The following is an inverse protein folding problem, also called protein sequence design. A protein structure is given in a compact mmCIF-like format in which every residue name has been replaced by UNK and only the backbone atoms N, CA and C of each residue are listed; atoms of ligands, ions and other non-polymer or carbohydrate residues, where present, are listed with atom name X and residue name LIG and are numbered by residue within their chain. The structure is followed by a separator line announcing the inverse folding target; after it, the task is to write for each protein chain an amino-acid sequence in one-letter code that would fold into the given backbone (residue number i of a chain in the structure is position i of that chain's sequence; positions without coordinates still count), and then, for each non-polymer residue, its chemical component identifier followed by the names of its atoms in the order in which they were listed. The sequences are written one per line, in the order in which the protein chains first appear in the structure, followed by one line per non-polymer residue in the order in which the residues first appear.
data_IF_178608272540
#
_entry.id   IF_178608272540
#
_cell.length_a   1.000
_cell.length_b   1.000
_cell.length_c   1.000
_cell.angle_alpha   90.00
_cell.angle_beta   90.00
_cell.angle_gamma   90.00
#
_symmetry.space_group_name_H-M   'P 1'
#
loop_
_entity.id
_entity.type
_entity.pdbx_description
1 polymer ?
#
# COMPACT_ATOMS: atom_id res chain seq x y z
N UNK A 1 30.32 -10.19 30.79
CA UNK A 1 28.75 -9.63 31.18
C UNK A 1 28.88 -9.55 30.01
N UNK A 2 27.02 -10.14 29.60
CA UNK A 2 26.10 -9.35 28.75
C UNK A 2 25.77 -7.88 28.72
N UNK A 3 26.29 -6.91 28.50
CA UNK A 3 25.97 -5.35 28.70
C UNK A 3 24.32 -5.38 28.45
N UNK A 4 23.65 -4.73 30.08
CA UNK A 4 22.36 -4.77 29.88
C UNK A 4 21.80 -3.29 29.25
N UNK A 5 21.29 -4.04 27.91
CA UNK A 5 20.42 -3.02 26.95
C UNK A 5 19.41 -2.20 27.43
N UNK A 6 20.07 -1.00 27.90
CA UNK A 6 19.34 0.08 28.46
C UNK A 6 17.58 0.10 27.22
N UNK A 7 16.62 0.22 28.44
CA UNK A 7 15.22 0.15 27.52
C UNK A 7 14.69 1.45 27.87
N UNK A 8 14.73 2.23 26.78
CA UNK A 8 13.69 3.18 27.15
C UNK A 8 12.07 3.36 26.80
N UNK A 9 11.45 3.88 27.55
CA UNK A 9 10.26 3.37 27.57
C UNK A 9 9.30 4.98 27.44
N UNK A 10 8.69 5.57 26.83
CA UNK A 10 7.59 6.51 27.23
C UNK A 10 5.99 6.25 26.41
N UNK A 11 5.78 6.71 27.41
CA UNK A 11 3.70 6.89 27.46
C UNK A 11 3.19 7.90 26.67
N UNK A 12 2.70 7.59 26.07
CA UNK A 12 1.62 8.53 25.45
C UNK A 12 0.24 7.88 24.77
N UNK A 13 -0.65 9.19 24.92
CA UNK A 13 -2.38 8.75 24.41
C UNK A 13 -2.30 8.85 22.46
N UNK A 14 -2.58 8.19 22.01
CA UNK A 14 -2.64 8.42 20.78
C UNK A 14 -3.60 10.08 20.35
N UNK A 15 -3.54 10.80 19.91
CA UNK A 15 -3.72 11.59 19.31
C UNK A 15 -4.72 12.21 18.13
N UNK A 16 -4.51 11.26 17.30
CA UNK A 16 -4.88 11.40 15.50
C UNK A 16 -6.44 11.09 15.84
N UNK A 17 -7.00 11.88 14.90
CA UNK A 17 -8.54 11.46 15.03
C UNK A 17 -9.00 10.05 14.37
N UNK A 18 -7.87 9.94 13.18
CA UNK A 18 -7.98 8.48 12.62
C UNK A 18 -7.58 7.45 13.10
N UNK A 19 -7.03 7.50 14.28
CA UNK A 19 -5.85 6.28 14.55
C UNK A 19 -4.72 6.51 14.25
N UNK A 20 -3.32 5.24 14.23
CA UNK A 20 -2.01 5.27 13.50
C UNK A 20 -2.48 4.68 12.47
N UNK A 21 -2.74 5.35 11.72
CA UNK A 21 -3.12 4.55 10.09
C UNK A 21 -2.00 5.00 8.85
N UNK A 22 -2.44 4.24 8.10
CA UNK A 22 -0.78 4.56 6.50
C UNK A 22 -0.01 5.23 6.83
N UNK A 23 -0.76 6.93 6.65
CA UNK A 23 0.28 8.08 6.68
C UNK A 23 1.16 8.38 7.66
N UNK A 24 1.06 8.58 9.12
CA UNK A 24 1.63 8.70 10.03
C UNK A 24 2.18 7.75 10.69
N UNK A 25 1.85 6.64 9.86
CA UNK A 25 3.02 4.87 10.04
C UNK A 25 3.59 4.91 9.52
N UNK A 26 3.80 5.40 8.00
CA UNK A 26 4.65 5.92 6.88
C UNK A 26 6.02 6.68 7.52
N UNK A 27 5.38 7.81 8.51
CA UNK A 27 6.12 8.42 8.62
C UNK A 27 7.28 7.91 9.82
N UNK A 28 6.37 7.27 11.10
CA UNK A 28 7.08 6.83 12.11
C UNK A 28 8.18 5.76 11.42
N UNK A 29 7.45 4.78 10.39
CA UNK A 29 8.31 3.82 10.22
C UNK A 29 9.06 4.56 10.00
N UNK A 30 9.34 5.22 8.60
CA UNK A 30 10.44 6.10 8.00
C UNK A 30 12.04 6.22 8.93
N UNK A 31 11.55 7.30 10.34
CA UNK A 31 12.48 7.56 11.41
C UNK A 31 12.58 6.66 12.03
N UNK A 32 11.67 5.51 12.26
CA UNK A 32 11.93 4.45 12.95
C UNK A 32 13.52 3.30 12.48
N UNK A 33 12.98 3.36 10.94
CA UNK A 33 14.03 2.23 10.10
C UNK A 33 15.89 3.25 10.15
N UNK A 34 15.72 4.49 10.65
CA UNK A 34 17.34 5.29 10.57
C UNK A 34 17.54 4.83 11.64
N UNK A 35 17.37 3.89 12.38
CA UNK A 35 17.92 3.13 13.59
C UNK A 35 18.22 1.90 13.54
N UNK A 36 19.48 1.52 14.42
CA UNK A 36 19.67 0.09 14.64
C UNK A 36 18.90 -0.50 15.42
N UNK A 37 18.52 0.40 16.30
CA UNK A 37 17.77 0.05 17.87
C UNK A 37 16.57 -1.06 17.47
N UNK A 38 16.20 -1.53 17.85
CA UNK A 38 14.55 -2.37 18.11
C UNK A 38 13.46 -0.85 18.59
N UNK A 39 12.76 -0.50 17.91
CA UNK A 39 11.48 0.35 18.18
C UNK A 39 9.82 -0.33 18.25
N UNK A 40 9.40 -0.50 19.17
CA UNK A 40 7.87 -1.12 19.24
C UNK A 40 6.86 0.38 20.11
N UNK A 41 5.67 -0.09 19.64
CA UNK A 41 5.02 0.46 20.34
C UNK A 41 4.00 -1.10 20.82
N UNK A 42 3.43 -0.42 22.20
CA UNK A 42 2.35 -1.71 23.13
C UNK A 42 1.23 -0.66 22.83
N UNK A 43 0.10 -0.95 22.21
CA UNK A 43 -1.14 -0.43 22.61
C UNK A 43 -1.83 -0.96 23.75
N UNK A 44 -1.82 -0.12 24.78
CA UNK A 44 -1.97 -1.08 26.32
C UNK A 44 -3.65 -1.57 26.31
N UNK A 45 -4.82 -0.88 25.58
CA UNK A 45 -5.81 -0.84 25.24
C UNK A 45 -6.27 -2.06 24.61
N UNK A 46 -5.35 -3.03 23.99
CA UNK A 46 -6.04 -4.17 22.83
C UNK A 46 -4.73 -4.98 23.37
N UNK A 47 -3.26 -5.03 23.84
CA UNK A 47 -2.33 -5.67 24.46
C UNK A 47 -1.62 -6.01 23.05
N UNK A 48 -1.70 -5.15 21.55
CA UNK A 48 -0.84 -5.82 20.91
C UNK A 48 0.22 -5.47 20.78
N UNK A 49 1.42 -5.66 20.21
CA UNK A 49 2.51 -5.21 20.02
C UNK A 49 2.84 -4.57 18.29
N UNK A 50 3.48 -3.64 18.12
CA UNK A 50 3.59 -3.27 16.66
C UNK A 50 5.39 -2.94 16.47
N UNK A 51 5.88 -3.77 15.96
CA UNK A 51 7.34 -3.21 15.29
C UNK A 51 7.06 -1.82 14.76
N UNK A 52 7.88 -1.37 15.31
CA UNK A 52 8.00 0.43 14.39
C UNK A 52 8.69 0.86 13.41
N UNK A 53 9.43 -0.20 12.98
CA UNK A 53 9.49 -0.12 11.35
C UNK A 53 9.38 -0.96 10.26
N UNK A 54 7.82 -1.75 10.91
CA UNK A 54 6.77 -1.87 9.96
C UNK A 54 5.51 -1.43 10.18
N UNK A 55 5.27 -0.89 8.58
CA UNK A 55 3.80 -0.07 8.92
C UNK A 55 2.67 -0.91 8.60
N UNK A 56 2.74 -2.11 8.36
CA UNK A 56 2.48 -3.61 8.37
C UNK A 56 1.67 -3.80 9.75
N UNK A 57 2.72 -3.78 10.33
CA UNK A 57 2.65 -3.73 12.24
C UNK A 57 2.08 -3.24 12.75
N UNK A 58 2.76 -1.34 12.64
CA UNK A 58 1.57 -0.87 13.11
C UNK A 58 0.55 -0.40 12.86
N UNK A 59 0.13 -0.56 11.37
CA UNK A 59 -1.01 -0.48 11.11
C UNK A 59 -2.52 -1.65 12.03
N UNK A 60 -1.63 -2.61 11.45
CA UNK A 60 -2.03 -4.03 12.62
C UNK A 60 -2.48 -3.90 13.96
N UNK A 61 -1.91 -3.12 14.36
CA UNK A 61 -1.60 -3.10 16.25
C UNK A 61 -3.36 -2.44 16.25
N UNK A 62 -3.93 -2.05 15.24
CA UNK A 62 -5.43 -1.24 15.65
C UNK A 62 -5.59 -0.22 17.00
N UNK A 63 -4.66 0.82 16.55
CA UNK A 63 -4.29 1.77 17.89
C UNK A 63 -5.33 2.93 17.28
N UNK A 64 -5.64 3.24 18.18
CA UNK A 64 -7.62 4.51 18.03
C UNK A 64 -6.97 5.62 18.60
N UNK A 65 -7.80 6.61 18.49
CA UNK A 65 -7.48 7.87 18.91
C UNK A 65 -7.78 7.53 19.93
N UNK A 66 -7.47 7.88 21.04
CA UNK A 66 -7.78 8.05 22.47
C UNK A 66 -6.85 6.59 22.79
N UNK A 67 -6.23 5.95 22.21
CA UNK A 67 -5.89 4.47 23.48
C UNK A 67 -4.86 5.03 23.63
N UNK A 68 -4.75 4.67 25.06
CA UNK A 68 -3.04 4.53 25.73
C UNK A 68 -2.05 3.55 24.84
N UNK A 69 -0.60 3.83 24.43
CA UNK A 69 0.25 3.32 24.20
C UNK A 69 1.57 3.73 24.86
N UNK A 70 2.73 2.72 24.84
CA UNK A 70 4.23 2.83 25.40
C UNK A 70 4.73 2.50 23.83
N UNK A 71 5.66 3.83 23.98
CA UNK A 71 7.17 2.87 22.89
C UNK A 71 7.94 2.37 23.68
N UNK A 72 8.81 1.51 23.26
CA UNK A 72 10.08 1.08 24.12
C UNK A 72 11.26 0.71 22.89
N UNK A 73 12.11 1.30 23.31
CA UNK A 73 13.20 1.57 22.26
C UNK A 73 14.17 0.45 23.20
N UNK A 74 14.92 -0.21 22.37
CA UNK A 74 16.20 -0.88 22.95
C UNK A 74 16.92 -1.46 21.61
N UNK A 75 18.51 -0.96 21.72
CA UNK A 75 19.99 -1.19 21.03
C UNK A 75 20.59 -0.48 21.72
N UNK A 76 21.89 -0.11 20.35
CA UNK A 76 22.73 0.15 21.05
C UNK A 76 23.07 1.77 20.61
N UNK A 77 21.93 2.41 19.79
CA UNK A 77 21.41 4.08 19.55
C UNK A 77 20.28 4.32 20.07
N UNK A 78 20.22 3.72 21.16
CA UNK A 78 18.66 3.96 21.87
C UNK A 78 18.00 5.09 22.30
N UNK A 79 19.23 5.94 23.37
CA UNK A 79 19.07 7.22 23.57
C UNK A 79 18.85 8.49 22.24
N UNK A 80 19.58 7.93 21.36
CA UNK A 80 19.35 8.72 19.85
C UNK A 80 17.53 8.37 19.19
N UNK A 81 17.55 7.20 18.83
CA UNK A 81 16.44 6.79 18.60
C UNK A 81 15.17 7.52 19.43
N UNK A 82 15.41 7.26 20.41
CA UNK A 82 13.92 7.68 21.65
C UNK A 82 14.18 8.86 21.68
N UNK A 83 15.05 9.89 21.85
CA UNK A 83 14.96 11.49 21.22
C UNK A 83 14.14 11.80 20.44
N UNK A 84 14.59 11.33 18.95
CA UNK A 84 13.99 11.99 17.96
C UNK A 84 12.72 10.82 17.91
N UNK A 85 12.57 9.79 18.09
CA UNK A 85 10.93 9.63 18.19
C UNK A 85 9.85 10.21 18.83
N UNK A 86 10.32 10.57 20.27
CA UNK A 86 9.33 11.08 21.13
C UNK A 86 9.47 12.46 20.91
N UNK A 87 10.78 13.57 20.23
CA UNK A 87 10.14 14.27 19.67
C UNK A 87 8.73 14.53 18.63
N UNK A 88 9.13 13.22 17.70
CA UNK A 88 8.27 13.28 17.00
C UNK A 88 6.68 12.99 16.89
N UNK A 89 6.72 12.32 18.21
CA UNK A 89 5.26 12.17 18.57
C UNK A 89 4.77 13.33 19.19
N UNK A 90 5.51 13.90 19.85
CA UNK A 90 5.45 15.26 20.58
C UNK A 90 5.00 16.86 19.66
N UNK A 91 5.63 16.50 18.58
CA UNK A 91 5.64 17.88 17.65
C UNK A 91 4.64 17.69 16.37
N UNK A 92 5.23 16.54 15.56
CA UNK A 92 4.96 16.17 14.17
C UNK A 92 3.63 15.21 14.14
N UNK A 93 3.23 14.42 15.27
CA UNK A 93 2.47 13.84 14.87
C UNK A 93 1.25 14.10 14.42
N UNK A 94 0.86 14.71 14.80
CA UNK A 94 -0.88 15.52 14.83
C UNK A 94 -0.74 15.71 13.03
N UNK A 95 -0.04 16.78 12.83
CA UNK A 95 0.03 17.13 11.20
C UNK A 95 -0.24 16.30 10.09
N UNK A 96 0.51 14.38 10.35
CA UNK A 96 0.07 13.72 9.40
C UNK A 96 -0.82 13.45 8.71
N UNK A 97 -2.10 13.55 9.53
CA UNK A 97 -3.41 13.33 9.34
C UNK A 97 -4.14 14.02 8.13
N UNK A 98 -3.76 15.27 7.39
CA UNK A 98 -4.50 16.36 7.11
C UNK A 98 -5.54 15.54 5.55
N UNK A 99 -6.81 15.74 5.86
CA UNK A 99 -7.13 14.97 5.07
C UNK A 99 -7.14 15.58 3.57
N UNK A 100 -7.84 14.83 2.74
CA UNK A 100 -7.64 14.95 1.51
C UNK A 100 -9.29 15.66 0.86
N UNK A 101 -9.44 16.79 0.30
CA UNK A 101 -10.67 17.57 -0.18
C UNK A 101 -11.46 16.17 -0.64
N UNK A 102 -12.27 15.70 0.28
CA UNK A 102 -14.22 14.97 -0.54
C UNK A 102 -14.53 15.79 -2.23
N UNK A 103 -14.75 14.40 -2.61
CA UNK A 103 -15.08 14.82 -3.87
C UNK A 103 -16.67 15.64 -4.19
N UNK A 104 -17.15 16.62 -4.87
CA UNK A 104 -18.12 17.09 -4.94
C UNK A 104 -19.32 16.08 -5.16
N UNK A 105 -20.46 16.20 -4.29
CA UNK A 105 -21.47 15.07 -4.67
C UNK A 105 -22.67 15.86 -5.05
N UNK A 106 -22.53 15.43 -6.64
CA UNK A 106 -23.49 15.79 -7.38
C UNK A 106 -24.36 14.55 -7.89
N UNK A 107 -25.27 14.68 -7.44
CA UNK A 107 -26.48 13.57 -7.79
C UNK A 107 -27.65 14.34 -8.52
N UNK A 108 -27.52 14.55 -9.92
CA UNK A 108 -28.75 14.69 -10.80
C UNK A 108 -29.19 13.23 -11.00
N UNK A 109 -29.91 12.96 -10.47
CA UNK A 109 -30.54 11.39 -10.76
C UNK A 109 -31.45 11.45 -12.47
N UNK A 110 -30.39 10.54 -13.00
CA UNK A 110 -30.81 9.91 -14.26
C UNK A 110 -31.41 11.17 -15.22
N UNK A 111 -31.05 11.66 -15.06
CA UNK A 111 -31.41 13.58 -16.43
C UNK A 111 -30.97 12.89 -17.74
N UNK A 112 -31.46 12.48 -19.30
CA UNK A 112 -30.75 12.79 -20.70
C UNK A 112 -31.54 14.33 -20.92
N UNK A 113 -30.93 14.52 -22.08
CA UNK A 113 -31.30 15.35 -22.86
C UNK A 113 -32.43 14.87 -23.82
N UNK A 114 -33.58 15.57 -24.34
CA UNK A 114 -34.35 14.59 -25.31
C UNK A 114 -33.54 14.18 -26.30
N UNK A 115 -32.92 14.93 -27.22
CA UNK A 115 -32.32 14.63 -28.14
C UNK A 115 -31.29 13.31 -27.81
N UNK A 116 -30.79 12.95 -27.30
CA UNK A 116 -29.98 11.53 -27.00
C UNK A 116 -30.97 10.27 -26.65
N UNK A 117 -31.91 10.87 -25.77
CA UNK A 117 -33.19 9.73 -25.61
C UNK A 117 -33.94 9.16 -26.92
N UNK A 118 -33.90 10.68 -27.93
CA UNK A 118 -34.52 10.10 -29.24
C UNK A 118 -33.68 9.29 -30.21
N UNK A 119 -32.21 9.47 -29.40
CA UNK A 119 -31.59 8.85 -30.68
C UNK A 119 -31.14 7.43 -30.59
N UNK A 120 -32.02 7.11 -29.20
CA UNK A 120 -32.00 5.46 -29.29
C UNK A 120 -30.17 5.41 -29.06
N UNK A 121 -29.49 5.70 -28.08
CA UNK A 121 -28.42 5.71 -27.32
C UNK A 121 -28.56 4.55 -26.42
N UNK A 122 -28.06 3.36 -25.88
CA UNK A 122 -27.15 2.83 -24.94
C UNK A 122 -26.99 3.59 -23.71
N UNK A 123 -27.64 4.10 -22.95
CA UNK A 123 -26.56 4.83 -21.58
C UNK A 123 -26.54 3.99 -20.41
N UNK A 124 -25.31 3.92 -19.84
CA UNK A 124 -25.12 3.90 -18.43
C UNK A 124 -24.58 4.70 -17.55
N UNK A 125 -25.30 4.84 -16.12
CA UNK A 125 -25.12 5.52 -15.36
C UNK A 125 -24.26 5.05 -14.65
N UNK A 126 -23.47 5.90 -13.66
CA UNK A 126 -23.12 5.64 -12.77
C UNK A 126 -22.00 6.71 -12.23
N UNK A 127 -21.51 6.85 -10.49
CA UNK A 127 -20.86 7.57 -9.60
C UNK A 127 -19.85 8.65 -10.45
N UNK A 128 -20.62 9.99 -10.70
CA UNK A 128 -19.11 10.48 -11.79
C UNK A 128 -18.32 10.82 -10.14
N UNK A 129 -17.12 10.91 -10.42
CA UNK A 129 -15.66 11.25 -9.23
C UNK A 129 -15.31 12.88 -10.24
N UNK A 130 -15.42 12.57 -11.64
CA UNK A 130 -14.44 14.11 -12.31
C UNK A 130 -15.52 14.17 -12.91
N UNK A 131 -15.37 15.60 -13.35
CA UNK A 131 -16.83 16.38 -14.56
C UNK A 131 -15.60 16.34 -15.87
N UNK A 132 -16.46 16.38 -16.47
CA UNK A 132 -15.91 16.05 -17.92
C UNK A 132 -16.77 15.45 -19.03
N UNK A 133 -15.87 15.66 -20.08
CA UNK A 133 -16.39 14.69 -21.50
C UNK A 133 -15.55 14.38 -22.04
N UNK A 134 -15.25 12.70 -22.23
CA UNK A 134 -14.03 11.82 -22.75
C UNK A 134 -14.91 11.18 -24.10
N UNK A 135 -14.24 11.19 -25.22
CA UNK A 135 -14.96 10.42 -26.25
C UNK A 135 -13.22 10.40 -26.56
N UNK A 136 -13.50 8.36 -27.14
CA UNK A 136 -12.23 8.05 -26.79
C UNK A 136 -12.26 6.77 -27.79
N UNK A 137 -11.59 5.24 -28.06
CA UNK A 137 -11.37 4.07 -28.26
C UNK A 137 -11.65 2.91 -27.20
N UNK A 138 -12.56 2.66 -27.22
CA UNK A 138 -13.33 1.86 -25.41
C UNK A 138 -11.79 0.22 -25.20
N UNK A 139 -10.83 0.73 -24.37
CA UNK A 139 -9.72 -0.63 -23.75
C UNK A 139 -10.47 -1.21 -22.62
N UNK A 140 -10.59 -2.27 -22.58
CA UNK A 140 -10.84 -2.83 -21.44
C UNK A 140 -9.20 -3.77 -20.84
N UNK A 141 -9.72 -3.38 -19.44
CA UNK A 141 -8.32 -3.99 -18.58
C UNK A 141 -9.10 -5.08 -17.54
N UNK A 142 -8.20 -6.25 -18.02
CA UNK A 142 -9.03 -7.74 -17.23
C UNK A 142 -7.88 -7.46 -16.03
N UNK A 143 -8.67 -8.13 -14.64
CA UNK A 143 -7.82 -8.43 -13.55
C UNK A 143 -6.70 -9.34 -13.72
N UNK A 144 -5.67 -9.12 -12.82
CA UNK A 144 -4.36 -9.70 -12.76
C UNK A 144 -4.89 -10.98 -12.76
N UNK A 145 -4.00 -11.57 -13.84
CA UNK A 145 -4.03 -13.43 -13.78
C UNK A 145 -2.46 -13.69 -13.23
N UNK A 146 -2.74 -14.39 -12.50
CA UNK A 146 -1.07 -14.84 -11.75
C UNK A 146 -0.27 -15.84 -12.71
N UNK A 147 0.89 -15.61 -13.23
CA UNK A 147 1.40 -16.46 -13.82
C UNK A 147 1.31 -17.85 -13.71
N UNK A 148 0.91 -18.45 -14.78
CA UNK A 148 1.32 -20.36 -15.08
C UNK A 148 2.42 -20.73 -14.07
N UNK A 149 2.35 -21.65 -13.30
CA UNK A 149 3.51 -22.25 -12.83
C UNK A 149 3.62 -22.19 -11.12
N UNK A 150 2.60 -20.64 -11.01
CA UNK A 150 2.65 -20.63 -9.67
C UNK A 150 1.95 -21.88 -8.44
N UNK A 151 1.77 -22.77 -8.86
CA UNK A 151 1.02 -23.85 -8.10
C UNK A 151 1.53 -25.37 -8.50
N UNK A 152 2.61 -25.22 -9.15
CA UNK A 152 4.02 -26.29 -9.56
C UNK A 152 4.21 -26.78 -8.07
N UNK A 153 4.25 -27.67 -8.12
CA UNK A 153 5.60 -28.10 -6.64
C UNK A 153 6.61 -28.73 -7.57
N UNK A 154 7.26 -27.91 -7.90
CA UNK A 154 8.86 -27.87 -8.79
C UNK A 154 9.55 -28.60 -7.19
N UNK A 155 10.69 -29.19 -7.45
CA UNK A 155 11.46 -28.89 -6.43
C UNK A 155 12.38 -27.55 -6.18
N UNK A 156 11.71 -27.14 -5.13
CA UNK A 156 12.21 -25.25 -4.48
C UNK A 156 13.52 -25.54 -4.20
N UNK A 157 14.51 -24.72 -4.64
CA UNK A 157 15.72 -24.63 -3.94
C UNK A 157 16.07 -23.26 -3.09
N UNK A 158 15.61 -23.64 -1.85
CA UNK A 158 15.39 -22.81 -1.24
C UNK A 158 16.83 -21.39 -1.09
N UNK A 159 17.40 -21.43 -1.47
CA UNK A 159 18.75 -20.57 -1.34
C UNK A 159 18.45 -20.02 -2.44
N UNK A 160 18.29 -20.53 -3.40
CA UNK A 160 17.54 -19.69 -4.89
C UNK A 160 16.76 -19.22 -4.76
N UNK A 161 15.31 -19.48 -4.04
CA UNK A 161 14.13 -18.63 -4.03
C UNK A 161 14.65 -17.48 -2.79
N UNK A 162 15.56 -17.50 -2.32
CA UNK A 162 15.50 -16.47 -1.11
C UNK A 162 16.57 -15.33 -1.98
N UNK A 163 17.24 -15.75 -2.61
CA UNK A 163 17.85 -14.50 -3.79
C UNK A 163 17.05 -14.02 -4.63
N UNK A 164 15.97 -14.83 -4.86
CA UNK A 164 15.15 -14.24 -6.14
C UNK A 164 14.03 -13.24 -5.13
N UNK A 165 13.87 -13.60 -4.32
CA UNK A 165 12.81 -13.22 -3.40
C UNK A 165 13.47 -11.49 -2.74
N UNK A 166 14.97 -11.39 -2.85
CA UNK A 166 16.10 -10.47 -2.10
C UNK A 166 16.04 -9.34 -3.32
N UNK A 167 16.11 -9.89 -4.84
CA UNK A 167 16.34 -9.67 -5.87
C UNK A 167 15.27 -9.13 -5.99
N UNK A 168 13.99 -9.35 -6.22
CA UNK A 168 12.32 -8.69 -6.61
C UNK A 168 12.39 -8.04 -6.14
N UNK A 169 12.33 -7.72 -4.38
CA UNK A 169 12.28 -6.75 -3.57
C UNK A 169 13.16 -5.26 -3.87
N UNK A 170 14.59 -5.61 -3.59
CA UNK A 170 15.30 -4.51 -4.48
C UNK A 170 15.27 -3.62 -5.64
N UNK A 171 14.65 -4.77 -6.56
CA UNK A 171 14.70 -4.19 -7.93
C UNK A 171 13.39 -3.45 -7.96
N UNK A 172 12.00 -3.97 -7.15
CA UNK A 172 10.55 -3.32 -6.70
C UNK A 172 10.72 -1.38 -6.14
N UNK A 173 11.59 -1.82 -5.42
CA UNK A 173 12.25 -0.49 -4.60
C UNK A 173 12.84 0.39 -5.49
N UNK A 174 13.86 0.37 -6.49
CA UNK A 174 14.48 0.85 -7.30
C UNK A 174 13.74 1.50 -8.24
N UNK A 175 12.33 0.48 -8.63
CA UNK A 175 11.83 0.87 -9.45
C UNK A 175 10.69 2.16 -9.26
N UNK A 176 10.44 1.75 -7.70
CA UNK A 176 9.51 3.02 -7.17
C UNK A 176 10.13 4.16 -6.86
N UNK A 177 11.61 3.85 -6.29
CA UNK A 177 12.34 5.41 -5.88
C UNK A 177 12.70 6.04 -7.52
N UNK A 178 12.90 5.43 -8.84
CA UNK A 178 12.89 6.40 -9.80
C UNK A 178 11.97 7.04 -9.97
N UNK A 179 11.10 6.22 -10.12
CA UNK A 179 9.60 7.29 -10.28
C UNK A 179 8.85 8.54 -9.59
N UNK A 180 9.48 8.19 -8.10
CA UNK A 180 9.51 9.09 -7.03
C UNK A 180 10.73 10.69 -7.45
N UNK A 181 11.39 10.08 -8.38
CA UNK A 181 12.29 11.38 -8.60
C UNK A 181 12.13 12.09 -10.05
N UNK A 182 10.85 12.00 -10.60
CA UNK A 182 10.82 12.27 -11.80
C UNK A 182 9.96 13.87 -11.32
N UNK A 183 10.36 14.72 -12.18
CA UNK A 183 10.06 16.24 -11.81
C UNK A 183 8.46 16.57 -11.94
N UNK A 184 7.63 15.57 -12.34
CA UNK A 184 6.00 15.99 -12.55
C UNK A 184 5.01 15.41 -12.00
N UNK A 185 5.39 14.76 -10.89
CA UNK A 185 4.30 14.39 -9.96
C UNK A 185 3.55 14.80 -9.04
N UNK A 186 2.35 15.14 -8.81
CA UNK A 186 1.57 15.42 -8.06
C UNK A 186 1.55 14.99 -6.42
N UNK A 187 1.34 15.75 -5.46
CA UNK A 187 1.23 15.39 -3.70
C UNK A 187 0.66 13.83 -3.34
N UNK A 188 -0.51 13.80 -4.42
CA UNK A 188 -1.27 12.35 -4.09
C UNK A 188 -0.04 11.22 -4.87
N UNK A 189 0.15 11.67 -6.29
CA UNK A 189 1.24 10.23 -6.76
C UNK A 189 2.42 10.01 -6.03
N UNK A 190 3.17 10.88 -5.58
CA UNK A 190 3.87 11.21 -4.39
C UNK A 190 3.58 10.31 -3.08
N UNK A 191 2.34 10.36 -2.52
CA UNK A 191 1.83 9.64 -1.66
C UNK A 191 1.77 8.21 -1.60
N UNK A 192 1.38 8.08 -3.42
CA UNK A 192 0.90 6.61 -3.49
C UNK A 192 2.23 5.90 -3.44
N UNK A 193 3.24 6.32 -4.01
CA UNK A 193 4.49 5.86 -4.45
C UNK A 193 4.97 5.53 -2.94
N UNK A 194 5.32 6.62 -2.11
CA UNK A 194 5.96 6.39 -0.41
C UNK A 194 5.21 5.36 -0.06
N UNK A 195 3.63 4.93 -0.17
CA UNK A 195 3.42 4.18 0.35
C UNK A 195 3.62 2.62 0.00
N UNK A 196 3.66 2.65 -1.02
CA UNK A 196 4.03 1.22 -1.75
C UNK A 196 6.08 0.91 -1.64
N UNK A 197 6.48 1.91 -1.81
CA UNK A 197 8.09 1.73 -1.12
C UNK A 197 7.78 0.89 0.26
N UNK A 198 7.03 1.87 1.51
CA UNK A 198 7.14 1.66 2.41
C UNK A 198 6.32 0.18 3.17
N UNK A 199 5.52 -0.13 2.11
CA UNK A 199 5.15 -1.82 1.79
C UNK A 199 6.22 -2.59 1.18
N UNK A 200 7.05 -1.87 0.27
CA UNK A 200 7.50 -3.46 -0.16
C UNK A 200 9.18 -3.33 0.50
N UNK A 201 9.08 -2.20 1.28
CA UNK A 201 10.19 -2.66 2.24
C UNK A 201 10.34 -3.53 3.68
N UNK A 202 8.80 -3.44 3.86
CA UNK A 202 8.42 -3.75 5.15
C UNK A 202 9.34 -4.79 5.70
N UNK A 203 9.60 -5.03 6.90
CA UNK A 203 10.63 -5.70 7.46
C UNK A 203 9.85 -6.80 7.74
N UNK A 204 8.66 -6.93 8.23
CA UNK A 204 7.88 -8.06 8.84
C UNK A 204 7.47 -8.99 7.13
N UNK A 205 6.49 -8.37 6.26
CA UNK A 205 6.36 -8.51 5.13
C UNK A 205 7.71 -9.19 4.23
N UNK A 206 8.80 -8.54 4.66
CA UNK A 206 9.77 -9.43 3.85
C UNK A 206 11.06 -11.05 4.93
N UNK A 207 10.50 -10.72 6.38
CA UNK A 207 10.97 -12.00 7.12
C UNK A 207 9.70 -12.81 6.67
N UNK A 208 8.65 -12.84 6.98
CA UNK A 208 7.43 -13.32 6.48
C UNK A 208 7.87 -14.10 5.19
N UNK A 209 7.78 -13.56 4.17
CA UNK A 209 7.59 -14.17 2.87
C UNK A 209 9.24 -15.39 2.61
N UNK A 210 10.26 -14.88 3.25
CA UNK A 210 11.48 -15.80 3.62
C UNK A 210 11.84 -16.82 4.60
N UNK A 211 10.73 -16.63 5.63
CA UNK A 211 10.59 -17.78 6.94
C UNK A 211 9.44 -18.33 5.61
N UNK A 212 8.43 -18.18 5.02
CA UNK A 212 7.53 -19.27 4.33
C UNK A 212 8.47 -19.94 3.07
N UNK A 213 9.43 -19.60 2.56
CA UNK A 213 10.17 -20.30 2.03
C UNK A 213 11.41 -21.29 2.39
N UNK A 214 11.69 -20.91 3.59
CA UNK A 214 12.81 -21.25 4.52
C UNK A 214 11.67 -22.46 4.98
N UNK A 215 11.30 -22.66 5.86
CA UNK A 215 10.32 -23.30 6.89
C UNK A 215 9.42 -24.71 5.86
N UNK A 216 8.67 -23.44 4.88
CA UNK A 216 7.62 -24.72 3.95
C UNK A 216 8.02 -24.80 2.72
N UNK A 217 9.35 -24.57 2.44
CA UNK A 217 9.48 -25.28 1.09
C UNK A 217 8.68 -24.20 0.18
N UNK A 218 8.61 -23.17 -0.26
CA UNK A 218 7.59 -23.03 -0.94
C UNK A 218 8.30 -21.98 -1.87
N UNK A 219 7.58 -21.79 -3.30
CA UNK A 219 8.45 -20.93 -4.35
C UNK A 219 8.05 -19.62 -3.45
N UNK A 220 8.83 -18.38 -3.96
CA UNK A 220 9.04 -16.96 -3.89
C UNK A 220 7.64 -16.69 -4.02
N UNK A 221 6.84 -16.96 -5.14
CA UNK A 221 5.21 -16.03 -5.38
C UNK A 221 4.34 -17.08 -4.58
N UNK A 222 4.09 -18.18 -4.11
CA UNK A 222 3.97 -18.73 -3.20
C UNK A 222 4.13 -18.13 -2.13
N UNK A 223 4.78 -17.72 -1.40
CA UNK A 223 5.36 -17.42 -0.29
C UNK A 223 4.76 -15.75 0.14
N UNK A 224 5.12 -14.88 -1.19
CA UNK A 224 4.44 -13.61 -1.09
C UNK A 224 2.85 -13.65 -1.09
N UNK A 225 2.36 -14.78 -1.91
CA UNK A 225 0.46 -15.01 -1.76
C UNK A 225 0.26 -15.30 -0.27
N UNK A 226 0.84 -16.30 0.26
CA UNK A 226 1.25 -16.60 1.85
C UNK A 226 1.04 -15.37 2.90
N UNK A 227 2.25 -14.83 2.43
CA UNK A 227 2.07 -13.11 2.95
C UNK A 227 1.11 -12.11 2.67
N UNK A 228 0.46 -12.12 1.71
CA UNK A 228 -0.47 -11.12 1.28
C UNK A 228 -1.70 -11.52 2.08
N UNK A 229 -2.20 -13.05 2.13
CA UNK A 229 -3.38 -13.50 2.76
C UNK A 229 -3.32 -13.47 4.12
N UNK A 230 -2.11 -13.86 4.83
CA UNK A 230 -1.54 -13.08 5.94
C UNK A 230 -1.69 -11.96 6.92
N UNK A 231 -0.85 -10.93 5.82
CA UNK A 231 -1.50 -9.72 6.72
C UNK A 231 -2.64 -8.79 5.99
N UNK A 232 -3.30 -9.35 4.75
CA UNK A 232 -4.51 -9.19 4.25
C UNK A 232 -6.00 -9.12 5.53
N UNK A 233 -5.46 -10.85 6.22
CA UNK A 233 -6.13 -11.43 7.00
C UNK A 233 -6.02 -10.35 7.98
N UNK A 234 -4.70 -9.84 8.68
CA UNK A 234 -4.48 -9.48 9.72
C UNK A 234 -5.32 -7.91 10.00
N UNK A 235 -4.89 -6.43 8.76
CA UNK A 235 -5.62 -5.61 8.25
C UNK A 235 -6.95 -5.52 8.44
N UNK A 236 -8.00 -6.42 8.17
CA UNK A 236 -9.32 -6.58 7.85
C UNK A 236 -9.78 -6.73 9.46
N UNK A 237 -8.65 -7.11 10.10
CA UNK A 237 -9.06 -7.20 11.93
C UNK A 237 -9.66 -5.74 12.40
N UNK A 238 -8.54 -5.01 11.97
CA UNK A 238 -8.28 -3.78 12.26
C UNK A 238 -9.69 -3.01 11.86
N UNK A 239 -10.40 -2.12 12.73
CA UNK A 239 -11.62 -1.51 11.90
C UNK A 239 -11.40 -0.41 11.69
N UNK A 240 -11.15 -0.10 10.35
CA UNK A 240 -10.80 1.62 9.72
C UNK A 240 -11.29 2.11 8.61
N UNK A 241 -11.35 2.73 7.70
CA UNK A 241 -11.85 3.17 6.55
C UNK A 241 -10.55 2.91 5.77
N UNK A 242 -9.33 3.36 6.21
CA UNK A 242 -7.76 3.43 5.68
C UNK A 242 -7.42 2.63 5.79
N UNK A 243 -8.15 1.19 6.26
CA UNK A 243 -7.22 -0.20 6.51
C UNK A 243 -7.90 -0.89 4.75
N UNK A 244 -8.54 -0.11 3.91
CA UNK A 244 -9.20 -0.79 2.93
C UNK A 244 -7.69 -0.63 1.87
N UNK A 245 -7.85 0.67 1.53
CA UNK A 245 -7.03 1.63 0.82
C UNK A 245 -5.55 0.75 1.24
N UNK A 246 -5.29 0.58 2.43
CA UNK A 246 -3.83 0.11 2.90
C UNK A 246 -3.50 -1.73 2.02
N UNK A 247 -4.35 -2.53 1.90
CA UNK A 247 -4.93 -3.80 1.50
C UNK A 247 -4.82 -4.07 0.27
N UNK A 248 -5.24 -2.53 -0.57
CA UNK A 248 -5.34 -2.57 -2.16
C UNK A 248 -3.75 -2.12 -2.23
N UNK A 249 -2.89 -1.21 -2.00
CA UNK A 249 -1.72 -0.81 -1.86
C UNK A 249 -0.66 -2.91 -1.68
N UNK A 250 -1.14 -2.76 -0.56
CA UNK A 250 -0.24 -4.17 -0.11
C UNK A 250 -0.88 -5.61 -1.36
N UNK A 251 -2.20 -5.64 -2.14
CA UNK A 251 -2.33 -6.09 -3.19
C UNK A 251 -1.25 -5.45 -3.91
N UNK A 252 -1.36 -4.52 -4.59
CA UNK A 252 -0.54 -4.10 -5.37
C UNK A 252 1.12 -4.26 -5.52
N UNK A 253 1.67 -4.49 -4.20
CA UNK A 253 2.68 -4.52 -4.40
C UNK A 253 2.86 -6.24 -4.09
N UNK A 254 2.68 -6.60 -3.87
CA UNK A 254 2.75 -8.60 -3.85
C UNK A 254 2.32 -8.59 -5.56
N UNK A 255 1.78 -8.22 -6.04
CA UNK A 255 1.22 -8.11 -7.32
C UNK A 255 2.76 -7.98 -8.54
N UNK A 256 3.32 -6.53 -8.06
CA UNK A 256 4.27 -6.38 -8.58
C UNK A 256 5.82 -7.22 -8.36
N UNK A 257 5.56 -7.68 -7.22
CA UNK A 257 6.69 -8.65 -6.98
C UNK A 257 7.03 -9.82 -7.79
N UNK A 258 5.48 -10.72 -7.83
CA UNK A 258 5.13 -11.64 -8.65
C UNK A 258 5.71 -11.45 -9.97
N UNK A 259 5.26 -9.86 -10.23
CA UNK A 259 5.66 -10.15 -12.17
C UNK A 259 6.61 -9.90 -12.15
N UNK A 260 7.88 -9.12 -11.17
CA UNK A 260 9.53 -9.44 -11.12
C UNK A 260 10.03 -10.68 -11.56
N UNK A 261 9.50 -11.59 -10.52
CA UNK A 261 9.75 -13.04 -10.16
C UNK A 261 9.51 -13.40 -11.51
N UNK A 262 8.47 -13.93 -12.23
CA UNK A 262 7.93 -14.44 -12.96
C UNK A 262 7.40 -14.01 -14.37
N UNK A 263 8.18 -12.92 -14.57
CA UNK A 263 7.70 -12.26 -15.90
C UNK A 263 6.23 -11.10 -15.73
N UNK A 264 5.82 -10.42 -16.85
CA UNK A 264 4.18 -9.85 -16.51
C UNK A 264 3.50 -10.82 -17.46
N UNK A 265 2.57 -11.54 -17.05
CA UNK A 265 1.65 -12.13 -17.93
C UNK A 265 0.92 -11.16 -18.60
N UNK A 266 1.68 -10.50 -19.34
CA UNK A 266 0.61 -9.57 -20.84
C UNK A 266 -0.38 -8.08 -20.29
N UNK A 267 -0.32 -7.66 -19.17
CA UNK A 267 -2.00 -7.16 -18.23
C UNK A 267 -1.14 -6.73 -17.71
N UNK A 268 0.06 -5.90 -17.54
CA UNK A 268 0.70 -5.00 -16.73
C UNK A 268 0.69 -3.13 -16.70
N UNK A 269 0.93 -3.48 -18.77
CA UNK A 269 1.19 -2.49 -19.01
C UNK A 269 -0.16 -2.40 -20.34
N UNK A 270 -1.21 -1.41 -19.74
CA UNK A 270 -2.75 -1.13 -20.60
C UNK A 270 -2.02 0.38 -21.81
N UNK A 271 -1.77 -0.68 -22.63
CA UNK A 271 -1.10 0.64 -23.94
C UNK A 271 -2.24 1.16 -24.75
N UNK A 272 -1.88 3.24 -23.91
CA UNK A 272 -2.68 3.08 -25.17
C UNK A 272 -2.53 3.98 -26.47
N UNK A 273 -3.32 3.06 -27.51
CA UNK A 273 -2.38 3.61 -28.99
C UNK A 273 -3.07 4.52 -29.89
N UNK A 274 -4.03 5.52 -29.00
CA UNK A 274 -4.92 6.03 -29.38
C UNK A 274 -5.98 6.85 -28.12
N UNK A 275 -6.57 8.34 -28.12
CA UNK A 275 -7.34 8.86 -27.06
C UNK A 275 -8.26 7.76 -26.81
N UNK A 276 -8.40 7.13 -25.85
CA UNK A 276 -9.14 5.84 -24.99
C UNK A 276 -9.86 6.09 -23.91
N UNK A 277 -11.18 5.32 -23.79
CA UNK A 277 -11.73 5.43 -22.14
C UNK A 277 -11.48 4.13 -22.16
N UNK A 278 -10.91 3.80 -21.26
CA UNK A 278 -10.38 2.48 -20.18
C UNK A 278 -11.64 2.24 -19.25
N UNK A 279 -11.80 0.97 -19.45
CA UNK A 279 -12.88 -0.01 -18.26
C UNK A 279 -12.69 -0.52 -17.68
N UNK A 280 -12.39 -0.82 -16.34
CA UNK A 280 -11.78 -2.10 -16.07
C UNK A 280 -13.17 -2.26 -14.44
N UNK A 281 -12.72 -3.06 -14.06
CA UNK A 281 -13.34 -3.68 -13.04
C UNK A 281 -13.23 -2.84 -11.39
N UNK A 282 -11.46 -2.66 -11.66
CA UNK A 282 -10.74 -1.88 -10.56
C UNK A 282 -9.51 -1.76 -10.96
N UNK A 283 -8.61 -0.62 -10.78
CA UNK A 283 -6.98 -0.18 -11.29
C UNK A 283 -6.79 -0.22 -9.80
N UNK A 284 -5.57 -0.53 -10.13
CA UNK A 284 -4.49 -0.83 -8.92
C UNK A 284 -3.51 0.87 -8.87
N UNK A 285 -3.60 1.35 -8.02
CA UNK A 285 -2.77 2.58 -8.57
C UNK A 285 -1.41 2.32 -8.88
N UNK A 286 -0.26 1.20 -9.00
CA UNK A 286 0.58 1.05 -10.17
C UNK A 286 0.04 1.70 -11.07
N UNK A 287 -1.04 0.33 -11.63
CA UNK A 287 -1.57 0.49 -13.53
C UNK A 287 -2.12 1.46 -13.62
N UNK A 288 -3.01 2.82 -12.85
CA UNK A 288 -3.14 4.07 -13.23
C UNK A 288 -2.29 4.96 -13.11
N UNK A 289 -1.32 4.84 -12.10
CA UNK A 289 0.34 5.24 -12.30
C UNK A 289 0.96 5.41 -13.93
N UNK A 290 0.69 4.06 -14.57
CA UNK A 290 1.44 3.77 -15.53
C UNK A 290 0.47 4.01 -16.92
N UNK A 291 -0.35 4.68 -16.77
CA UNK A 291 -1.25 5.25 -18.30
C UNK A 291 -0.57 6.74 -18.34
N UNK A 292 -0.52 6.01 -20.12
CA UNK A 292 -0.13 7.12 -20.96
C UNK A 292 -1.84 8.69 -20.67
N UNK A 293 -1.56 9.53 -19.80
CA UNK A 293 -2.05 10.77 -19.48
C UNK A 293 -3.12 11.09 -20.87
N UNK A 294 -1.63 11.26 -21.66
CA UNK A 294 -2.43 11.76 -22.67
C UNK A 294 -3.24 11.94 -23.90
N UNK A 295 -2.95 9.79 -23.43
CA UNK A 295 -4.54 9.35 -24.42
C UNK A 295 -5.37 8.75 -23.25
N UNK A 296 -5.08 9.07 -22.30
CA UNK A 296 -6.41 8.91 -21.62
C UNK A 296 -7.39 9.80 -21.76
N UNK A 297 -9.14 9.39 -22.22
CA UNK A 297 -9.91 10.49 -22.30
C UNK A 297 -11.08 10.29 -21.67
N UNK A 298 -10.76 9.15 -20.58
CA UNK A 298 -12.02 9.10 -19.42
C UNK A 298 -11.75 7.47 -19.32
N UNK A 299 -12.21 7.48 -18.05
CA UNK A 299 -11.70 6.14 -17.01
C UNK A 299 -13.56 5.89 -16.63
N UNK A 300 -13.84 4.56 -16.75
CA UNK A 300 -15.01 3.74 -16.19
C UNK A 300 -14.24 2.62 -15.42
N UNK A 301 -15.17 2.76 -13.72
CA UNK A 301 -14.61 1.47 -12.94
C UNK A 301 -16.11 0.76 -12.85
N UNK A 302 -15.65 -0.70 -12.36
CA UNK A 302 -17.19 -1.19 -11.29
C UNK A 302 -16.98 -0.76 -9.96
N UNK A 303 -15.91 -1.01 -9.65
CA UNK A 303 -15.43 -0.45 -8.24
C UNK A 303 -14.49 0.89 -7.84
N UNK A 304 -15.14 1.80 -7.85
CA UNK A 304 -13.91 3.08 -7.27
C UNK A 304 -13.43 3.19 -5.57
N UNK A 305 -12.06 3.65 -5.27
CA UNK A 305 -12.27 3.68 -4.25
C UNK A 305 -12.48 5.21 -4.40
N UNK A 306 -13.30 5.43 -2.84
CA UNK A 306 -14.45 6.73 -2.73
C UNK A 306 -13.27 8.02 -2.44
N UNK A 307 -12.50 8.06 -2.31
CA UNK A 307 -11.01 9.17 -2.11
C UNK A 307 -9.89 8.92 -3.07
#
# INVERSE_FOLDING_TARGET
MPEAIERCEYAFTCPLPNGLHARPANTLERLASGFSSRVSIVNLNNQRVANAKSVLSLVGADIKSGDSCVLKVGGKDCDEAYRAIVHFLETEFVSCDEALPAPPSASRKNWLPPVLRNAGVAVLFGLPVVSGFGRGKIVFVQALRLPEGLDEAAPVCVEQELKNVDQAVAELCRLISQRLEKKNLSPTEIGVLEAHLSIAQDVELVAYIRKAVKEKHLCAGRAILEAFAFFSSLLKAARSELIRERIADLRDVCTQLIAELYGTTDQASVELTAPSIVVAEDLTPSQFLNLDKQKLSGLVLRCAGAT
#
